data_IF_366395172699
#
_entry.id   IF_366395172699
#
_cell.length_a   1.000
_cell.length_b   1.000
_cell.length_c   1.000
_cell.angle_alpha   90.00
_cell.angle_beta   90.00
_cell.angle_gamma   90.00
#
_symmetry.space_group_name_H-M   'P 1'
#
loop_
_entity.id
_entity.type
_entity.pdbx_description
1 polymer ?
#
# COMPACT_ATOMS: atom_id res chain seq x y z
N UNK A 1 14.67 28.96 14.44
CA UNK A 1 14.31 27.51 13.51
C UNK A 1 12.56 27.69 13.31
N UNK A 2 12.17 27.87 12.18
CA UNK A 2 11.11 27.73 12.05
C UNK A 2 10.40 26.38 11.26
N UNK A 3 9.78 25.83 12.10
CA UNK A 3 8.74 24.32 11.82
C UNK A 3 8.16 24.60 10.94
N UNK A 4 8.59 23.38 9.92
CA UNK A 4 7.38 24.02 8.69
C UNK A 4 6.20 23.48 9.20
N UNK A 5 5.07 24.14 9.02
CA UNK A 5 3.37 23.91 9.20
C UNK A 5 3.37 22.87 8.17
N UNK A 6 3.04 21.47 8.78
CA UNK A 6 2.71 20.35 7.80
C UNK A 6 1.33 20.24 7.86
N UNK A 7 0.44 20.47 6.41
CA UNK A 7 -1.05 20.72 6.05
C UNK A 7 -1.34 19.09 6.21
N UNK A 8 -0.70 18.33 5.50
CA UNK A 8 -0.80 17.11 5.26
C UNK A 8 0.15 16.12 5.57
N UNK A 9 -0.26 14.80 5.89
CA UNK A 9 0.68 13.43 5.66
C UNK A 9 0.88 12.59 5.07
N UNK A 10 0.09 12.85 4.13
CA UNK A 10 0.01 12.27 2.89
C UNK A 10 1.62 12.19 2.35
N UNK A 11 2.06 11.24 1.70
CA UNK A 11 3.14 10.69 1.48
C UNK A 11 4.29 10.32 2.70
N UNK A 12 3.93 10.33 4.07
CA UNK A 12 4.47 10.28 5.04
C UNK A 12 4.25 8.78 5.70
N UNK A 13 5.17 8.15 6.69
CA UNK A 13 5.47 6.95 7.17
C UNK A 13 5.00 7.55 8.72
N UNK A 14 3.62 7.13 8.67
CA UNK A 14 3.98 6.68 10.72
C UNK A 14 4.47 5.26 11.10
N UNK A 15 5.21 5.56 12.29
CA UNK A 15 6.15 4.70 12.91
C UNK A 15 5.57 4.14 13.74
N UNK A 16 4.65 3.24 14.40
CA UNK A 16 4.28 3.04 15.57
C UNK A 16 5.76 2.09 16.33
N UNK A 17 5.96 2.11 17.51
CA UNK A 17 6.63 2.06 18.30
C UNK A 17 6.48 0.79 19.16
N UNK A 18 7.25 -0.08 20.03
CA UNK A 18 7.29 -1.33 20.51
C UNK A 18 6.08 -1.47 21.54
N UNK A 19 5.94 -0.24 21.84
CA UNK A 19 5.16 -0.35 22.83
C UNK A 19 3.37 0.14 22.66
N UNK A 20 3.29 0.26 21.59
CA UNK A 20 1.80 0.10 21.11
C UNK A 20 0.83 -0.51 21.86
N UNK A 21 -0.12 -0.06 22.67
CA UNK A 21 -0.69 -0.59 23.16
C UNK A 21 -2.21 -1.80 22.84
N UNK A 22 -2.03 -0.86 20.96
CA UNK A 22 -3.29 -2.21 20.23
C UNK A 22 -2.48 -3.01 19.32
N UNK A 23 -2.50 -4.28 19.64
CA UNK A 23 -1.81 -5.08 18.53
C UNK A 23 -1.78 -5.35 17.27
N UNK A 24 -2.50 -4.45 16.71
CA UNK A 24 -2.88 -4.30 15.55
C UNK A 24 -2.33 -3.10 14.30
N UNK A 25 -1.63 -2.43 15.53
CA UNK A 25 -0.67 -1.07 14.96
C UNK A 25 1.03 -1.67 15.70
N UNK A 26 0.91 -2.68 16.93
CA UNK A 26 2.79 -2.59 16.74
C UNK A 26 3.41 -3.32 16.27
N UNK A 27 4.91 -2.58 16.39
CA UNK A 27 5.88 -2.81 15.12
C UNK A 27 5.09 -2.54 13.47
N UNK A 28 3.95 -1.88 13.56
CA UNK A 28 3.57 -1.78 12.29
C UNK A 28 4.30 -0.17 11.40
N UNK A 29 5.22 -0.30 9.74
CA UNK A 29 5.31 1.09 8.97
C UNK A 29 3.69 0.94 8.45
N UNK A 30 3.26 2.52 8.80
CA UNK A 30 1.76 2.43 7.45
C UNK A 30 2.52 4.00 7.10
N UNK A 31 2.36 3.73 5.33
CA UNK A 31 2.09 4.57 4.34
C UNK A 31 0.61 5.28 4.55
N UNK A 32 1.01 6.46 4.41
CA UNK A 32 -0.47 7.41 4.63
C UNK A 32 -0.45 8.16 3.13
N UNK A 33 -1.79 7.26 2.23
CA UNK A 33 -1.74 7.78 0.73
C UNK A 33 -2.88 8.59 0.83
N UNK A 34 -3.66 9.34 1.87
CA UNK A 34 -4.32 10.32 1.66
C UNK A 34 -4.82 10.46 3.08
N UNK A 35 -4.26 12.66 3.43
CA UNK A 35 -4.81 12.50 5.03
C UNK A 35 -5.45 13.94 4.36
N UNK A 36 -6.50 14.68 5.06
CA UNK A 36 -7.49 16.07 5.32
C UNK A 36 -8.43 15.75 6.25
N UNK A 37 -9.66 16.60 6.13
CA UNK A 37 -10.58 17.14 6.92
C UNK A 37 -11.26 15.92 7.53
N UNK A 38 -11.80 14.97 6.07
CA UNK A 38 -12.56 14.12 6.69
C UNK A 38 -11.63 13.05 7.05
N UNK A 39 -10.12 12.88 7.61
CA UNK A 39 -9.65 12.05 7.95
C UNK A 39 -8.32 11.41 7.67
N UNK A 40 -7.59 10.36 7.33
CA UNK A 40 -6.48 9.87 6.77
C UNK A 40 -6.89 7.87 6.50
N UNK A 41 -6.28 8.06 5.05
CA UNK A 41 -6.20 6.59 4.74
C UNK A 41 -4.81 6.25 4.86
N UNK A 42 -4.16 5.00 4.96
CA UNK A 42 -3.28 4.57 5.05
C UNK A 42 -2.83 3.18 4.95
N UNK A 43 -1.88 2.59 4.54
CA UNK A 43 -1.74 0.86 4.02
C UNK A 43 -0.36 0.57 5.07
N UNK A 44 -0.41 -0.64 5.86
CA UNK A 44 0.55 -1.19 6.37
C UNK A 44 1.72 -2.04 5.41
N UNK A 45 2.89 -1.59 5.16
CA UNK A 45 3.52 -1.57 3.84
C UNK A 45 4.63 -2.86 4.31
N UNK A 46 4.99 -3.49 6.17
CA UNK A 46 5.55 -4.44 6.75
C UNK A 46 5.31 -5.70 7.25
N UNK A 47 4.09 -5.78 6.98
CA UNK A 47 3.59 -7.00 7.34
C UNK A 47 2.91 -8.12 6.39
N UNK A 48 3.30 -8.82 5.95
CA UNK A 48 3.20 -10.09 5.06
C UNK A 48 2.34 -10.81 5.13
N UNK A 49 1.12 -11.24 4.06
CA UNK A 49 0.17 -12.42 4.19
C UNK A 49 0.73 -13.70 4.01
N UNK A 50 0.77 -14.56 5.16
CA UNK A 50 1.59 -15.82 4.99
C UNK A 50 0.36 -16.38 4.26
N UNK A 51 -0.64 -15.79 4.33
CA UNK A 51 -2.13 -16.79 4.02
C UNK A 51 -2.20 -16.83 2.24
N UNK A 52 -1.62 -15.88 1.52
CA UNK A 52 -1.93 -15.39 0.04
C UNK A 52 -0.95 -15.23 -0.68
N UNK A 53 -0.65 -15.89 -2.00
CA UNK A 53 0.71 -15.89 -2.16
C UNK A 53 0.42 -14.77 -3.52
N UNK A 54 1.29 -14.04 -4.13
CA UNK A 54 1.23 -12.89 -5.20
C UNK A 54 0.59 -13.86 -6.26
N UNK A 55 1.17 -15.08 -6.78
CA UNK A 55 0.85 -15.91 -7.73
C UNK A 55 -0.29 -16.29 -7.55
N UNK A 56 -0.87 -16.31 -6.29
CA UNK A 56 -2.13 -16.95 -6.08
C UNK A 56 -3.66 -15.76 -6.49
N UNK A 57 -3.21 -14.82 -6.00
CA UNK A 57 -3.36 -13.10 -6.60
C UNK A 57 -3.83 -12.99 -8.17
N UNK A 58 -2.45 -13.20 -8.83
CA UNK A 58 -2.70 -12.66 -10.05
C UNK A 58 -3.34 -14.19 -11.01
N UNK A 59 -3.49 -15.33 -10.41
CA UNK A 59 -4.08 -16.29 -10.98
C UNK A 59 -5.80 -16.43 -10.80
N UNK A 60 -5.97 -15.59 -9.69
CA UNK A 60 -7.67 -15.10 -9.04
C UNK A 60 -8.05 -14.31 -10.01
N UNK A 61 -7.35 -13.57 -10.89
CA UNK A 61 -7.82 -12.31 -12.21
C UNK A 61 -7.21 -12.90 -13.00
N UNK A 62 -6.92 -14.63 -13.76
CA UNK A 62 -6.95 -15.16 -14.93
C UNK A 62 -5.55 -14.33 -15.28
N UNK A 63 -4.49 -13.65 -14.53
CA UNK A 63 -3.51 -13.01 -15.14
C UNK A 63 -2.16 -13.82 -15.14
N UNK A 64 -1.14 -13.53 -16.74
CA UNK A 64 0.10 -14.37 -16.53
C UNK A 64 1.02 -14.62 -15.35
N UNK A 65 1.29 -15.87 -14.86
CA UNK A 65 2.43 -16.25 -13.85
C UNK A 65 3.47 -16.38 -14.30
N UNK A 66 4.69 -15.14 -13.96
CA UNK A 66 5.81 -15.31 -14.63
C UNK A 66 6.31 -16.40 -13.65
N UNK A 67 7.74 -17.18 -14.43
CA UNK A 67 8.64 -17.71 -13.59
C UNK A 67 9.08 -17.05 -12.97
N UNK A 68 9.71 -17.56 -11.91
CA UNK A 68 10.23 -16.92 -10.49
C UNK A 68 10.30 -15.58 -10.59
N UNK A 69 8.84 -15.01 -10.00
CA UNK A 69 8.64 -13.94 -9.64
C UNK A 69 8.71 -13.96 -8.22
N UNK A 70 9.28 -13.22 -7.30
CA UNK A 70 9.35 -13.14 -5.92
C UNK A 70 8.57 -11.79 -5.51
N UNK A 71 7.74 -11.83 -5.28
CA UNK A 71 6.68 -11.01 -5.10
C UNK A 71 5.94 -11.01 -3.66
N UNK A 72 5.73 -10.56 -2.31
CA UNK A 72 5.32 -10.56 -0.86
C UNK A 72 3.79 -9.94 -1.27
N UNK A 73 2.84 -10.49 -0.92
CA UNK A 73 1.66 -9.81 -0.56
C UNK A 73 1.30 -9.19 0.58
N UNK A 74 1.10 -7.94 1.17
CA UNK A 74 0.89 -7.61 2.29
C UNK A 74 -0.51 -7.56 3.22
N UNK A 75 -0.82 -7.38 4.40
CA UNK A 75 -1.73 -7.31 4.98
C UNK A 75 -1.86 -5.36 5.08
N UNK A 76 -2.67 -4.64 4.59
CA UNK A 76 -2.60 -3.14 4.35
C UNK A 76 -3.42 -2.70 5.41
N UNK A 77 -4.34 -3.29 6.23
CA UNK A 77 -4.99 -2.57 7.11
C UNK A 77 -6.19 -3.70 7.74
N UNK A 78 -6.88 -3.18 8.82
CA UNK A 78 -8.15 -4.00 9.36
C UNK A 78 -9.26 -3.45 8.77
N UNK A 79 -9.42 -2.47 7.53
CA UNK A 79 -10.85 -1.90 7.15
C UNK A 79 -11.91 -2.99 6.24
N UNK A 80 -11.00 -2.84 5.15
CA UNK A 80 -11.18 -3.10 3.82
C UNK A 80 -10.79 -4.57 3.85
N UNK A 81 -10.48 -5.75 4.22
CA UNK A 81 -9.60 -6.54 3.96
C UNK A 81 -9.49 -7.66 2.52
N UNK A 82 -10.92 -7.44 1.94
CA UNK A 82 -10.97 -8.07 0.94
C UNK A 82 -10.61 -6.81 -0.72
N UNK A 83 -10.37 -5.84 -0.09
CA UNK A 83 -9.83 -5.23 -1.41
C UNK A 83 -8.64 -5.00 -1.40
N UNK A 84 -8.27 -5.14 -2.48
CA UNK A 84 -6.63 -4.85 -2.80
C UNK A 84 -6.27 -3.71 -3.41
N UNK A 85 -5.28 -2.89 -2.51
CA UNK A 85 -4.38 -1.37 -2.96
C UNK A 85 -2.76 -1.90 -4.16
N UNK A 86 -2.52 -1.22 -4.48
CA UNK A 86 -1.17 -1.24 -5.51
C UNK A 86 -0.81 -0.37 -5.20
N UNK A 87 0.54 -0.13 -5.24
CA UNK A 87 1.66 0.68 -4.99
C UNK A 87 2.36 0.30 -5.65
N UNK A 88 3.17 1.89 -6.49
CA UNK A 88 3.85 1.36 -7.51
C UNK A 88 4.72 2.70 -7.66
N UNK A 89 5.66 2.80 -8.03
CA UNK A 89 6.75 3.89 -8.73
C UNK A 89 5.74 4.66 -9.46
N UNK A 90 6.44 6.39 -9.40
CA UNK A 90 5.95 7.05 -10.58
C UNK A 90 5.95 6.90 -11.66
N UNK A 91 7.46 6.16 -12.26
CA UNK A 91 7.74 5.79 -13.51
C UNK A 91 6.41 5.40 -14.49
N UNK A 92 5.62 4.01 -13.91
CA UNK A 92 4.59 3.30 -14.43
C UNK A 92 3.37 4.53 -14.38
N UNK A 93 2.82 5.01 -15.41
CA UNK A 93 1.78 5.72 -15.88
C UNK A 93 0.39 4.92 -16.32
N UNK A 94 -0.63 4.77 -15.65
CA UNK A 94 -2.02 3.99 -15.79
C UNK A 94 -2.96 5.36 -15.50
N UNK A 95 -4.01 4.72 -15.81
CA UNK A 95 -5.61 6.04 -16.32
C UNK A 95 -6.19 6.77 -15.10
N UNK A 96 -5.67 5.68 -14.12
CA UNK A 96 -6.41 5.40 -12.80
C UNK A 96 -5.77 5.08 -11.63
N UNK A 97 -5.09 6.33 -10.88
CA UNK A 97 -4.37 6.54 -9.79
C UNK A 97 -4.76 7.91 -9.20
N UNK A 98 -3.86 7.57 -7.77
CA UNK A 98 -4.18 8.34 -6.71
C UNK A 98 -2.50 8.45 -6.34
N UNK A 99 -2.13 9.81 -6.97
CA UNK A 99 -0.57 10.30 -6.42
C UNK A 99 -0.67 10.34 -4.83
N UNK A 100 0.13 9.82 -4.06
CA UNK A 100 0.47 10.23 -3.10
C UNK A 100 1.43 10.70 -2.78
N UNK A 101 2.83 10.52 -3.57
CA UNK A 101 3.73 11.88 -3.62
C UNK A 101 4.59 11.72 -4.97
N UNK A 102 5.61 12.29 -5.30
CA UNK A 102 6.08 12.66 -6.28
C UNK A 102 6.85 11.40 -7.20
N UNK A 103 7.09 10.35 -5.94
CA UNK A 103 7.88 8.87 -6.42
C UNK A 103 6.42 7.53 -5.81
N UNK A 104 5.57 8.02 -5.56
CA UNK A 104 4.40 7.05 -5.23
C UNK A 104 3.14 7.22 -5.79
N UNK A 105 2.57 5.97 -7.18
CA UNK A 105 1.37 6.17 -7.08
C UNK A 105 0.94 5.04 -6.44
N UNK A 106 -1.22 5.02 -6.12
CA UNK A 106 -1.97 4.35 -5.30
C UNK A 106 -2.49 3.81 -6.32
N UNK A 107 -2.83 2.84 -6.45
CA UNK A 107 -4.64 2.44 -7.37
C UNK A 107 -5.53 0.99 -6.50
N UNK A 108 -6.38 0.99 -7.08
CA UNK A 108 -7.50 -0.36 -6.76
C UNK A 108 -7.62 -1.45 -8.00
N UNK A 109 -7.52 -0.51 -8.98
CA UNK A 109 -7.23 -1.03 -10.80
C UNK A 109 -6.44 -2.17 -10.65
N UNK A 110 -7.23 -3.44 -10.55
CA UNK A 110 -6.10 -4.59 -10.84
C UNK A 110 -5.76 -5.00 -12.01
N UNK A 111 -5.84 -4.01 -13.17
CA UNK A 111 -5.24 -4.04 -14.73
C UNK A 111 -3.61 -3.96 -14.44
N UNK A 112 -3.48 -3.05 -13.70
CA UNK A 112 -1.84 -2.81 -13.29
C UNK A 112 -0.98 -4.32 -13.19
N UNK A 113 -1.95 -5.13 -12.42
CA UNK A 113 -0.96 -6.97 -12.41
C UNK A 113 -0.60 -7.58 -13.47
N UNK A 114 -1.89 -6.99 -14.73
CA UNK A 114 -1.31 -7.47 -16.48
C UNK A 114 -0.11 -7.25 -16.62
N UNK A 115 0.44 -6.35 -16.54
CA UNK A 115 2.16 -5.70 -16.90
C UNK A 115 3.22 -6.44 -15.91
N UNK A 116 2.84 -6.61 -14.59
CA UNK A 116 3.58 -7.51 -14.18
C UNK A 116 4.58 -8.65 -14.25
N UNK A 117 4.12 -8.84 -15.71
CA UNK A 117 4.17 -10.40 -16.72
C UNK A 117 5.68 -10.04 -17.18
#
# INVERSE_FOLDING_TARGET
>A
MDKPIIDSLTGSFLLSTPRMPDPRFAEQVIFICSHGYEGAVGIAINKPDCSLSFEEVLASYNYPVPEGLDATVYIGGPVEPGSAFILYGSEYHTEQHLEVSSSVYMTRDTRVLEDIG
#
